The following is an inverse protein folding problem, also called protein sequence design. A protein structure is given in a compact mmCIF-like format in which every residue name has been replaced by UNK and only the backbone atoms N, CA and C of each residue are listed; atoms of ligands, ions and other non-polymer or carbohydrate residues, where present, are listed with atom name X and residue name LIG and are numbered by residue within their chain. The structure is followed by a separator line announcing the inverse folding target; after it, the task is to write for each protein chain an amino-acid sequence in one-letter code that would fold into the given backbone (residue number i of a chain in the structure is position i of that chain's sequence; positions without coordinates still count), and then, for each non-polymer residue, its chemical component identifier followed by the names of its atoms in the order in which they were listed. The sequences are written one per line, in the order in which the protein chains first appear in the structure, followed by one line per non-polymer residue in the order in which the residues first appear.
data_IF_504246965560
#
_entry.id   IF_504246965560
#
_cell.length_a   1.000
_cell.length_b   1.000
_cell.length_c   1.000
_cell.angle_alpha   90.00
_cell.angle_beta   90.00
_cell.angle_gamma   90.00
#
_symmetry.space_group_name_H-M   'P 1'
#
loop_
_entity.id
_entity.type
_entity.pdbx_description
1 polymer ?
#
# COMPACT_ATOMS: atom_id res chain seq x y z
N UNK A 1 2.78 10.69 -7.19
CA UNK A 1 2.52 9.77 -6.59
C UNK A 1 3.68 9.65 -6.14
N UNK A 2 3.20 8.55 -4.97
CA UNK A 2 3.43 8.14 -3.06
C UNK A 2 3.29 6.79 -3.51
N UNK A 3 4.37 6.19 -2.88
CA UNK A 3 5.32 5.04 -3.23
C UNK A 3 4.90 4.24 -1.60
N UNK A 4 4.15 3.56 -1.18
CA UNK A 4 4.61 2.81 0.37
C UNK A 4 4.89 1.42 0.39
N UNK A 5 5.87 1.13 1.15
CA UNK A 5 6.63 -0.20 1.25
C UNK A 5 6.37 -1.01 2.69
N UNK A 6 6.09 -1.91 2.48
CA UNK A 6 5.56 -2.74 4.08
C UNK A 6 6.11 -4.55 3.63
N UNK A 7 5.72 -5.18 4.79
CA UNK A 7 5.99 -7.04 4.56
C UNK A 7 4.84 -6.93 3.86
N UNK A 8 3.54 -6.66 4.12
CA UNK A 8 2.38 -6.89 2.87
C UNK A 8 1.73 -5.66 2.16
N UNK A 9 0.68 -6.19 1.40
CA UNK A 9 0.12 -5.05 0.48
C UNK A 9 -0.86 -4.51 1.53
N UNK A 10 -0.95 -5.65 2.27
CA UNK A 10 -2.20 -4.62 3.24
C UNK A 10 -1.95 -3.85 4.22
N UNK A 11 -0.32 -3.69 4.53
CA UNK A 11 0.39 -3.15 5.43
C UNK A 11 0.48 -1.60 4.76
N UNK A 12 1.09 -1.88 3.70
CA UNK A 12 1.56 -0.49 2.64
C UNK A 12 0.80 0.19 2.63
N UNK A 13 -0.49 -0.36 2.16
CA UNK A 13 -1.98 0.23 1.74
C UNK A 13 -2.98 0.77 3.30
N UNK A 14 -2.74 0.35 4.27
CA UNK A 14 -3.08 0.81 5.32
C UNK A 14 -1.91 2.11 5.78
N UNK A 15 -1.27 2.18 5.47
CA UNK A 15 -0.07 3.14 5.85
C UNK A 15 0.02 4.54 4.93
N UNK A 16 -0.50 4.48 3.66
CA UNK A 16 -1.28 5.08 2.24
C UNK A 16 -2.23 5.98 2.94
N UNK A 17 -3.39 4.60 3.43
CA UNK A 17 -4.34 5.38 3.98
C UNK A 17 -4.29 6.63 4.89
N UNK A 18 -3.71 6.18 6.09
CA UNK A 18 -3.38 6.72 7.29
C UNK A 18 -2.99 7.96 7.55
N UNK A 19 -1.60 8.04 6.63
CA UNK A 19 -1.17 9.16 6.11
C UNK A 19 -1.56 10.13 5.27
N UNK A 20 -2.70 9.48 4.39
CA UNK A 20 -3.85 10.64 3.51
C UNK A 20 -4.73 11.09 3.87
N UNK A 21 -4.75 10.60 5.45
CA UNK A 21 -6.53 10.73 6.21
C UNK A 21 -7.49 10.05 4.91
N UNK A 22 -7.56 9.47 3.97
CA UNK A 22 -8.26 8.97 3.39
C UNK A 22 -9.08 7.82 3.13
N UNK A 23 -10.01 7.41 2.99
CA UNK A 23 -10.37 5.87 2.64
C UNK A 23 -10.34 5.07 1.05
N UNK A 24 -10.37 3.68 0.92
CA UNK A 24 -9.56 3.46 0.03
C UNK A 24 -10.33 3.61 -1.66
N UNK A 25 -11.57 3.88 -1.15
CA UNK A 25 -13.01 4.05 -2.20
C UNK A 25 -12.74 5.92 -2.60
N UNK A 26 -11.49 6.53 -1.88
CA UNK A 26 -11.43 7.78 -2.45
C UNK A 26 -10.08 8.12 -2.99
N UNK A 27 -9.35 6.59 -3.49
CA UNK A 27 -7.86 6.61 -3.88
C UNK A 27 -7.42 5.79 -5.22
N UNK A 28 -6.86 5.69 -5.96
CA UNK A 28 -6.18 4.75 -6.72
C UNK A 28 -5.23 4.20 -6.16
N UNK A 29 -4.98 2.66 -6.43
CA UNK A 29 -4.07 2.08 -5.82
C UNK A 29 -3.05 1.02 -7.03
N UNK A 30 -2.18 1.35 -6.88
CA UNK A 30 -1.64 0.48 -8.20
C UNK A 30 -0.52 -0.28 -7.22
N UNK A 31 0.09 -1.86 -7.44
CA UNK A 31 0.87 -2.80 -6.92
C UNK A 31 1.94 -2.76 -7.84
N UNK A 32 2.91 -1.96 -7.42
CA UNK A 32 3.85 -1.95 -8.36
C UNK A 32 5.03 -3.19 -8.29
N UNK A 33 5.02 -3.97 -6.93
CA UNK A 33 6.15 -4.88 -6.41
C UNK A 33 5.24 -5.96 -5.49
N UNK A 34 5.15 -6.90 -5.98
CA UNK A 34 5.25 -8.11 -4.54
C UNK A 34 6.16 -8.65 -4.25
N UNK A 35 7.18 -8.56 -3.08
CA UNK A 35 7.50 -9.77 -2.82
C UNK A 35 7.25 -10.94 -2.21
N UNK A 36 7.17 -11.65 -3.49
CA UNK A 36 6.92 -13.11 -2.60
C UNK A 36 7.92 -13.93 -1.61
N UNK A 37 8.22 -13.67 -0.82
CA UNK A 37 9.10 -14.51 -0.07
C UNK A 37 9.36 -15.78 0.15
N UNK A 38 10.15 -16.69 -0.82
CA UNK A 38 9.95 -18.08 -1.51
C UNK A 38 10.91 -18.72 -0.42
N UNK A 39 10.66 -18.74 1.06
CA UNK A 39 11.03 -19.20 1.51
C UNK A 39 11.24 -21.05 1.29
#
# INVERSE_FOLDING_TARGET
MLIYEDATIDEAVQLGLADSGLSKDQVEIEILEEEKKVS
#
